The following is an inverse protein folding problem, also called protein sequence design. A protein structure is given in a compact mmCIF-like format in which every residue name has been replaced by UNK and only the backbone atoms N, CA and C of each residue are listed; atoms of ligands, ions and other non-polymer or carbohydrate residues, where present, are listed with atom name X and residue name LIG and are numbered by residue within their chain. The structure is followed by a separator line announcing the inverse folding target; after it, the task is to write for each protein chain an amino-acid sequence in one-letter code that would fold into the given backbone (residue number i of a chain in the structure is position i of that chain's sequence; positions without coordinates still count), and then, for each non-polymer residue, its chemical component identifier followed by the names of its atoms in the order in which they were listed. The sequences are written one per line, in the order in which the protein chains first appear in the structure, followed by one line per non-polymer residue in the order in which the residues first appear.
data_IF_893759412993
#
_entry.id   IF_893759412993
#
_cell.length_a   1.000
_cell.length_b   1.000
_cell.length_c   1.000
_cell.angle_alpha   90.00
_cell.angle_beta   90.00
_cell.angle_gamma   90.00
#
_symmetry.space_group_name_H-M   'P 1'
#
loop_
_entity.id
_entity.type
_entity.pdbx_description
1 polymer ?
#
# COMPACT_ATOMS: atom_id res chain seq x y z
N UNK A 1 16.90 -4.35 -20.94
CA UNK A 1 15.02 -4.16 -20.90
C UNK A 1 15.29 -4.43 -19.59
N UNK A 2 14.80 -3.28 -18.69
CA UNK A 2 14.79 -3.39 -17.41
C UNK A 2 13.19 -3.34 -17.12
N UNK A 3 12.76 -4.99 -16.13
CA UNK A 3 11.76 -5.12 -15.47
C UNK A 3 11.13 -3.89 -15.23
N UNK A 4 10.18 -3.25 -15.68
CA UNK A 4 9.31 -2.48 -14.73
C UNK A 4 7.86 -2.65 -14.36
N UNK A 5 7.57 -2.79 -13.28
CA UNK A 5 6.32 -3.39 -12.19
C UNK A 5 5.42 -1.52 -12.24
N UNK A 6 4.35 -1.87 -12.35
CA UNK A 6 2.75 -0.73 -11.67
C UNK A 6 2.47 -1.38 -10.88
N UNK A 7 2.40 -0.93 -10.05
CA UNK A 7 1.46 -1.73 -8.70
C UNK A 7 0.74 -0.14 -7.36
N UNK A 8 0.15 -0.80 -7.26
CA UNK A 8 -1.00 0.16 -6.06
C UNK A 8 -0.40 -0.09 -4.75
N UNK A 9 -0.04 1.34 -4.30
CA UNK A 9 -0.05 0.51 -2.73
C UNK A 9 -0.50 1.81 -1.85
N UNK A 10 -0.81 0.77 -0.49
CA UNK A 10 -1.66 1.56 0.54
C UNK A 10 -0.53 1.62 1.79
N UNK A 11 -0.19 2.96 1.57
CA UNK A 11 0.64 2.85 3.45
C UNK A 11 -0.62 3.68 4.12
N UNK A 12 -0.39 2.50 5.18
CA UNK A 12 -1.00 2.85 6.51
C UNK A 12 0.24 3.24 7.70
N UNK A 13 0.01 4.49 8.37
CA UNK A 13 1.13 5.11 9.06
C UNK A 13 0.90 4.58 10.43
N UNK A 14 1.27 4.05 11.71
CA UNK A 14 1.24 4.00 12.59
C UNK A 14 2.03 4.48 13.73
N UNK A 15 2.04 4.64 15.26
CA UNK A 15 3.15 5.21 16.19
C UNK A 15 4.25 4.91 15.79
N UNK A 16 4.82 3.40 15.77
CA UNK A 16 6.42 3.29 15.15
C UNK A 16 6.38 3.80 13.71
N UNK A 17 5.90 4.84 12.91
CA UNK A 17 6.28 5.41 11.66
C UNK A 17 7.16 6.53 11.94
N UNK A 18 8.43 6.72 11.05
CA UNK A 18 9.32 7.54 11.25
C UNK A 18 9.03 8.72 11.48
N UNK A 19 7.60 9.04 10.68
CA UNK A 19 6.77 10.28 10.78
C UNK A 19 5.27 10.06 10.92
N UNK A 20 4.93 9.96 12.37
CA UNK A 20 3.00 9.78 12.71
C UNK A 20 1.97 10.91 12.46
N UNK A 21 2.59 11.30 11.40
CA UNK A 21 1.61 12.49 10.74
C UNK A 21 1.14 12.34 9.52
N UNK A 22 0.30 11.71 9.62
CA UNK A 22 -0.18 11.95 8.03
C UNK A 22 -0.71 12.74 6.82
N UNK A 23 -0.31 12.75 5.54
CA UNK A 23 -0.15 14.12 5.07
C UNK A 23 -2.21 14.57 4.64
N UNK A 24 -2.48 13.40 4.84
CA UNK A 24 -4.11 13.26 4.25
C UNK A 24 -4.89 13.90 5.37
N UNK A 25 -4.89 13.64 6.91
CA UNK A 25 -5.97 14.62 7.84
C UNK A 25 -4.50 15.77 8.27
N UNK A 26 -3.60 15.81 8.35
CA UNK A 26 -2.81 16.66 8.58
C UNK A 26 -2.69 16.27 10.70
N UNK A 27 -3.07 15.30 10.70
CA UNK A 27 -3.36 14.84 12.12
C UNK A 27 -1.82 13.79 12.55
N UNK A 28 -1.97 13.60 13.53
CA UNK A 28 -0.98 12.33 14.11
C UNK A 28 -1.68 10.98 14.40
N UNK A 29 -1.09 10.32 13.07
CA UNK A 29 -1.42 8.57 13.65
C UNK A 29 -0.09 7.99 14.47
N UNK A 30 -0.02 8.92 15.06
CA UNK A 30 0.83 8.03 16.57
C UNK A 30 -0.42 7.46 17.53
N UNK A 31 -1.54 7.33 17.47
CA UNK A 31 -2.78 6.42 18.52
C UNK A 31 -2.52 5.46 17.64
N UNK A 32 -2.25 5.15 16.21
CA UNK A 32 -2.70 3.84 15.94
C UNK A 32 -1.49 2.81 16.48
N UNK A 33 -1.77 2.11 17.05
CA UNK A 33 -0.30 1.16 16.92
C UNK A 33 -0.20 0.17 15.82
N UNK A 34 0.76 -0.32 15.76
CA UNK A 34 1.00 -1.49 14.66
C UNK A 34 -0.24 -2.43 14.47
N UNK A 35 -0.38 -3.25 15.53
CA UNK A 35 -2.10 -3.78 15.27
C UNK A 35 -2.83 -3.69 15.02
N UNK A 36 -3.27 -2.67 15.02
CA UNK A 36 -4.83 -1.57 14.57
C UNK A 36 -4.29 -1.44 13.10
N UNK A 37 -3.23 -1.07 12.81
CA UNK A 37 -2.84 -0.95 11.28
C UNK A 37 -2.69 -2.44 10.48
N UNK A 38 -1.79 -3.61 11.17
CA UNK A 38 -2.14 -5.04 10.54
C UNK A 38 -3.71 -5.26 10.66
N UNK A 39 -4.33 -5.13 11.23
CA UNK A 39 -6.00 -5.61 11.45
C UNK A 39 -6.92 -5.14 10.49
N UNK A 40 -6.39 -3.18 10.31
CA UNK A 40 -7.29 -2.80 9.37
C UNK A 40 -6.77 -3.27 8.02
N UNK A 41 -5.23 -3.50 7.78
CA UNK A 41 -4.92 -3.97 6.78
C UNK A 41 -5.57 -4.87 6.34
N UNK A 42 -5.41 -5.95 7.11
CA UNK A 42 -6.36 -7.60 7.07
C UNK A 42 -7.76 -7.92 6.52
N UNK A 43 -8.67 -6.76 7.28
CA UNK A 43 -9.99 -6.42 6.42
C UNK A 43 -9.97 -6.44 5.14
N UNK A 44 -8.86 -5.34 4.58
CA UNK A 44 -8.65 -4.87 3.41
C UNK A 44 -8.26 -5.79 2.52
N UNK A 45 -7.10 -6.82 2.86
CA UNK A 45 -7.01 -7.88 2.33
C UNK A 45 -8.15 -9.03 2.00
N UNK A 46 -8.88 -9.57 3.27
CA UNK A 46 -10.25 -10.20 2.89
C UNK A 46 -11.13 -9.64 2.14
N UNK A 47 -11.26 -8.30 1.69
CA UNK A 47 -12.55 -7.65 1.24
C UNK A 47 -11.77 -7.85 0.10
N UNK A 48 -10.75 -7.74 -0.62
CA UNK A 48 -9.79 -7.68 -1.74
C UNK A 48 -9.78 -8.93 -2.38
N UNK A 49 -10.28 -10.05 -1.38
CA UNK A 49 -9.65 -11.42 -1.66
C UNK A 49 -10.87 -11.64 -2.35
N UNK A 50 -12.12 -11.10 -1.93
CA UNK A 50 -13.42 -11.92 -2.56
C UNK A 50 -13.63 -10.97 -3.62
N UNK A 51 -12.64 -9.75 -4.40
CA UNK A 51 -12.86 -9.15 -5.54
C UNK A 51 -11.84 -9.31 -6.69
N UNK A 52 -11.92 -9.31 -8.00
CA UNK A 52 -10.41 -9.96 -8.92
C UNK A 52 -10.90 -9.06 -9.51
N UNK A 53 -9.69 -8.50 -10.42
CA UNK A 53 -9.45 -7.50 -12.04
C UNK A 53 -9.74 -6.74 -11.65
N UNK A 54 -10.58 -6.05 -12.42
CA UNK A 54 -10.90 -4.22 -12.42
C UNK A 54 -11.66 -3.94 -10.97
N UNK A 55 -12.49 -4.58 -10.44
CA UNK A 55 -13.25 -4.11 -9.13
C UNK A 55 -12.46 -4.32 -7.95
N UNK A 56 -11.43 -5.28 -8.26
CA UNK A 56 -9.58 -5.27 -7.03
C UNK A 56 -9.64 -3.56 -6.86
N UNK A 57 -8.95 -3.42 -8.37
CA UNK A 57 -8.20 -2.34 -8.29
C UNK A 57 -8.87 -1.01 -8.04
N UNK A 58 -10.22 -0.76 -8.12
CA UNK A 58 -11.22 -0.14 -7.87
C UNK A 58 -11.40 0.01 -6.10
N UNK A 59 -11.54 -0.81 -5.52
CA UNK A 59 -11.78 -0.41 -4.27
C UNK A 59 -10.38 -0.60 -3.83
N UNK A 60 -9.09 -1.11 -3.67
CA UNK A 60 -8.05 -0.77 -4.11
C UNK A 60 -7.76 0.63 -3.67
N UNK A 61 -8.06 1.79 -4.86
CA UNK A 61 -8.18 2.71 -5.10
C UNK A 61 -8.62 3.60 -3.80
N UNK A 62 -10.22 2.90 -3.93
CA UNK A 62 -11.06 3.99 -2.63
C UNK A 62 -10.41 3.83 -1.38
N UNK A 63 -9.76 2.45 -0.94
CA UNK A 63 -9.35 2.13 0.60
C UNK A 63 -8.20 3.29 0.39
N UNK A 64 -7.08 3.33 -0.88
CA UNK A 64 -6.62 4.53 -0.44
C UNK A 64 -6.56 6.11 -0.53
N UNK A 65 -7.73 6.12 -0.84
CA UNK A 65 -8.08 7.57 -1.09
C UNK A 65 -8.56 7.84 0.30
N UNK A 66 -9.20 7.00 0.99
CA UNK A 66 -9.82 6.74 2.42
C UNK A 66 -8.98 6.87 3.24
N UNK A 67 -7.51 6.12 3.11
CA UNK A 67 -7.14 5.61 4.41
C UNK A 67 -5.34 6.00 4.06
N UNK A 68 -4.42 6.03 2.59
CA UNK A 68 -3.54 6.35 2.75
C UNK A 68 -3.12 7.59 3.16
N UNK A 69 -1.95 7.38 3.63
CA UNK A 69 -0.68 8.66 4.49
C UNK A 69 -0.23 9.23 3.56
N UNK A 70 -0.25 8.57 2.42
CA UNK A 70 0.95 8.88 1.47
C UNK A 70 0.12 9.94 -0.04
N UNK A 71 1.16 11.10 -0.10
CA UNK A 71 0.24 11.87 -0.89
C UNK A 71 -0.36 10.95 -2.55
N UNK A 72 -0.04 9.83 -2.90
CA UNK A 72 -0.42 8.78 -3.85
C UNK A 72 -1.95 8.86 -3.64
N UNK A 73 -2.64 9.31 -2.21
CA UNK A 73 -4.22 8.92 -2.17
C UNK A 73 -4.27 9.87 -3.38
N UNK A 74 -4.29 11.10 -3.84
CA UNK A 74 -4.85 11.49 -4.89
C UNK A 74 -5.46 10.59 -6.17
N UNK A 75 -4.10 9.89 -6.29
CA UNK A 75 -4.49 8.66 -7.66
C UNK A 75 -4.40 7.47 -7.24
N UNK A 76 -5.76 7.01 -6.12
CA UNK A 76 -6.02 5.89 -5.11
C UNK A 76 -4.56 4.83 -5.67
N UNK A 77 -3.29 5.26 -4.87
CA UNK A 77 -2.32 4.60 -4.26
C UNK A 77 -1.32 4.55 -5.61
N UNK A 78 -1.12 4.32 -6.56
CA UNK A 78 -0.65 3.77 -8.41
C UNK A 78 0.35 4.75 -7.60
N UNK A 79 1.73 4.16 -7.83
CA UNK A 79 2.98 4.22 -7.95
C UNK A 79 3.37 4.63 -9.60
N UNK A 80 2.85 4.55 -10.70
CA UNK A 80 3.27 4.59 -11.82
C UNK A 80 4.30 3.07 -11.99
N UNK A 81 5.01 3.02 -13.09
CA UNK A 81 5.72 2.65 -13.69
C UNK A 81 6.83 2.64 -12.93
N UNK A 82 7.74 1.54 -12.15
CA UNK A 82 8.84 1.69 -11.29
C UNK A 82 9.90 0.34 -11.64
N UNK A 83 10.88 0.57 -11.65
CA UNK A 83 11.97 -0.32 -12.08
C UNK A 83 12.85 -0.51 -10.66
N UNK A 84 13.82 -1.66 -10.81
CA UNK A 84 14.60 -2.43 -9.88
C UNK A 84 15.61 -0.84 -8.76
N UNK A 85 15.75 -1.08 -7.45
CA UNK A 85 16.62 0.47 -7.17
C UNK A 85 15.95 1.88 -6.88
N UNK A 86 14.29 1.80 -7.24
CA UNK A 86 13.87 3.06 -6.98
C UNK A 86 13.01 3.25 -5.42
N UNK A 87 12.58 2.35 -5.11
CA UNK A 87 12.03 1.62 -3.83
C UNK A 87 12.57 0.96 -2.83
N UNK A 88 11.81 0.81 -1.66
CA UNK A 88 12.63 0.51 -0.75
C UNK A 88 12.63 -1.06 -0.53
N UNK A 89 14.18 -1.65 -0.48
CA UNK A 89 13.93 -3.58 -0.66
C UNK A 89 12.96 -4.47 -0.37
N UNK A 90 12.14 -4.18 0.50
CA UNK A 90 11.26 -5.05 1.49
C UNK A 90 9.97 -4.87 0.45
N UNK A 91 9.68 -3.74 0.06
CA UNK A 91 8.56 -3.60 -1.02
C UNK A 91 8.75 -3.27 -2.33
N UNK A 92 9.82 -3.39 -2.88
CA UNK A 92 10.00 -3.80 -4.21
C UNK A 92 10.33 -5.45 -4.53
N UNK A 93 10.77 -6.03 -3.26
CA UNK A 93 10.75 -7.84 -3.47
C UNK A 93 9.25 -7.77 -3.82
N UNK A 94 8.54 -7.54 -2.69
CA UNK A 94 7.10 -7.83 -3.09
C UNK A 94 6.89 -7.80 -4.18
N UNK A 95 6.96 -6.47 -5.10
CA UNK A 95 6.05 -5.71 -5.85
C UNK A 95 6.37 -6.66 -7.14
N UNK A 96 7.34 -7.05 -6.74
CA UNK A 96 8.04 -8.23 -8.42
C UNK A 96 7.89 -9.38 -7.90
N UNK A 97 7.78 -10.29 -6.52
CA UNK A 97 7.34 -11.67 -6.57
C UNK A 97 6.22 -11.57 -7.18
N UNK A 98 5.00 -10.69 -6.89
CA UNK A 98 3.74 -10.68 -6.97
C UNK A 98 3.47 -10.90 -8.68
N UNK A 99 2.31 -11.54 -9.02
CA UNK A 99 1.76 -11.54 -10.55
C UNK A 99 0.96 -10.34 -10.44
N UNK A 100 0.57 -9.89 -11.62
CA UNK A 100 -0.83 -9.27 -12.22
C UNK A 100 -2.05 -9.76 -11.77
N UNK A 101 -2.26 -8.60 -11.00
CA UNK A 101 -3.61 -8.48 -10.47
C UNK A 101 -3.70 -9.56 -8.95
N UNK A 102 -2.16 -9.70 -8.58
CA UNK A 102 -2.35 -10.10 -7.05
C UNK A 102 -1.77 -8.89 -6.25
N UNK A 103 -2.08 -9.43 -4.89
CA UNK A 103 -1.85 -8.43 -3.32
C UNK A 103 -0.67 -9.01 -2.83
N UNK A 104 -0.07 -8.31 -2.47
CA UNK A 104 0.80 -8.52 -1.41
C UNK A 104 0.26 -8.80 0.33
N UNK A 105 0.67 -9.56 1.12
CA UNK A 105 1.25 -9.38 2.16
C UNK A 105 1.10 -8.09 2.83
N UNK A 106 1.24 -7.61 4.12
CA UNK A 106 1.01 -6.60 4.39
C UNK A 106 2.79 -6.34 4.72
N UNK A 107 3.78 -5.63 3.87
CA UNK A 107 5.11 -5.28 4.19
C UNK A 107 4.99 -4.23 5.12
N UNK A 108 5.63 -4.02 5.64
CA UNK A 108 6.29 -3.26 6.89
C UNK A 108 7.74 -3.10 6.54
N UNK A 109 7.63 -1.16 6.72
CA UNK A 109 8.53 -0.47 6.41
C UNK A 109 9.16 0.53 7.02
N UNK A 110 10.24 1.04 7.76
CA UNK A 110 10.28 2.36 8.31
C UNK A 110 9.15 3.63 8.08
N UNK A 111 8.72 3.23 6.87
CA UNK A 111 7.54 4.67 7.29
C UNK A 111 6.37 3.73 7.76
N UNK A 112 5.98 2.68 7.55
CA UNK A 112 4.67 1.79 8.57
C UNK A 112 4.05 0.62 7.53
N UNK A 113 3.20 -0.07 7.63
CA UNK A 113 2.35 -0.87 7.14
C UNK A 113 2.08 -0.74 5.40
N UNK A 114 2.65 -1.40 4.70
CA UNK A 114 2.23 -1.28 3.12
C UNK A 114 1.40 -2.38 2.78
N UNK A 115 0.66 -2.31 1.97
CA UNK A 115 -0.44 -2.93 1.18
C UNK A 115 0.24 -2.79 -0.21
N UNK A 116 0.62 -3.89 -1.44
CA UNK A 116 0.66 -3.81 -2.45
C UNK A 116 -0.25 -4.47 -3.44
N UNK A 117 -1.02 -4.32 -4.66
CA UNK A 117 -1.39 -4.74 -5.88
C UNK A 117 -0.78 -4.35 -6.96
N UNK A 118 -0.22 -5.75 -7.53
CA UNK A 118 0.07 -5.19 -8.90
C UNK A 118 -0.65 -5.63 -9.72
N UNK A 119 -0.79 -4.73 -10.76
CA UNK A 119 -1.73 -4.17 -12.35
C UNK A 119 -1.03 -4.09 -13.06
N UNK A 120 0.59 -4.28 -13.68
CA UNK A 120 1.17 -4.67 -14.66
C UNK A 120 2.80 -5.47 -14.09
#
# INVERSE_FOLDING_TARGET
MGEQVRVLHLLCKHEKSRNPVSRRTNQSTGDVSVAQAHQELKKYEDDFKKLQGQDLVDAFAKACQGRSDCGSYAQGGDLNFFGPGQMQKPFEDASFALQVGQISSIVDTDSGSHLILRIA
#
